data_IF_545191763455
#
_entry.id   IF_545191763455
#
_cell.length_a   1.000
_cell.length_b   1.000
_cell.length_c   1.000
_cell.angle_alpha   90.00
_cell.angle_beta   90.00
_cell.angle_gamma   90.00
#
_symmetry.space_group_name_H-M   'P 1'
#
loop_
_entity.id
_entity.type
_entity.pdbx_description
1 polymer ?
#
# COMPACT_ATOMS: atom_id res chain seq x y z
N UNK A 1 -24.38 0.90 -25.96
CA UNK A 1 -25.23 -0.33 -26.64
C UNK A 1 -23.77 -0.99 -27.17
N UNK A 2 -23.23 -1.71 -26.15
CA UNK A 2 -22.11 -2.99 -26.99
C UNK A 2 -23.13 -3.96 -25.93
N UNK A 3 -23.46 -5.05 -26.99
CA UNK A 3 -23.64 -6.55 -26.75
C UNK A 3 -22.42 -7.26 -26.92
N UNK A 4 -21.94 -7.61 -25.73
CA UNK A 4 -21.31 -8.70 -25.67
C UNK A 4 -21.63 -10.22 -25.31
N UNK A 5 -22.22 -10.66 -26.10
CA UNK A 5 -22.59 -12.73 -26.32
C UNK A 5 -21.58 -12.95 -25.75
N UNK A 6 -21.92 -14.35 -25.34
CA UNK A 6 -21.21 -15.33 -24.73
C UNK A 6 -19.78 -15.23 -24.16
N UNK A 7 -19.90 -15.72 -22.55
CA UNK A 7 -18.74 -16.28 -21.79
C UNK A 7 -18.25 -14.92 -20.80
N UNK A 8 -18.72 -14.71 -19.64
CA UNK A 8 -17.80 -13.92 -18.79
C UNK A 8 -16.53 -14.48 -18.79
N UNK A 9 -15.48 -13.92 -19.24
CA UNK A 9 -13.65 -14.04 -18.98
C UNK A 9 -13.90 -13.36 -17.76
N UNK A 10 -13.94 -14.37 -16.73
CA UNK A 10 -13.53 -14.43 -15.55
C UNK A 10 -12.01 -14.21 -15.63
N UNK A 11 -11.27 -13.19 -16.09
CA UNK A 11 -10.01 -13.10 -16.24
C UNK A 11 -9.21 -13.36 -15.33
N UNK A 12 -8.62 -14.73 -15.52
CA UNK A 12 -7.68 -15.29 -14.17
C UNK A 12 -6.94 -14.40 -13.72
N UNK A 13 -7.29 -13.85 -12.60
CA UNK A 13 -6.02 -13.18 -11.77
C UNK A 13 -4.34 -13.85 -11.92
N UNK A 14 -3.85 -12.50 -12.12
CA UNK A 14 -2.67 -12.79 -12.80
C UNK A 14 -1.64 -13.61 -11.65
N UNK A 15 -1.19 -14.36 -11.58
CA UNK A 15 -0.22 -15.29 -10.52
C UNK A 15 0.90 -14.46 -10.06
N UNK A 16 1.23 -13.84 -9.23
CA UNK A 16 2.49 -13.32 -9.48
C UNK A 16 3.05 -13.00 -7.61
N UNK A 17 4.12 -13.22 -7.28
CA UNK A 17 4.95 -13.23 -6.13
C UNK A 17 5.21 -11.98 -6.11
N UNK A 18 5.51 -11.24 -4.96
CA UNK A 18 6.73 -10.21 -4.54
C UNK A 18 6.97 -10.40 -3.39
N UNK A 19 8.88 -9.97 -3.43
CA UNK A 19 8.97 -9.98 -2.38
C UNK A 19 9.33 -8.67 -1.61
N UNK A 20 10.09 -8.58 -0.24
CA UNK A 20 10.00 -7.29 0.69
C UNK A 20 11.05 -7.47 1.83
N UNK A 21 11.67 -6.86 1.95
CA UNK A 21 12.71 -6.59 2.91
C UNK A 21 12.64 -5.83 4.33
N UNK A 22 11.74 -6.68 5.33
CA UNK A 22 11.70 -5.27 6.66
C UNK A 22 13.28 -4.83 6.90
N UNK A 23 13.40 -3.67 7.62
CA UNK A 23 14.26 -3.28 8.35
C UNK A 23 14.73 -4.06 10.01
N UNK A 24 16.03 -3.81 10.88
CA UNK A 24 16.25 -4.59 11.58
C UNK A 24 15.59 -4.82 12.79
N UNK A 25 14.77 -4.03 13.08
CA UNK A 25 14.28 -3.09 14.15
C UNK A 25 12.51 -2.92 14.49
N UNK A 26 12.05 -3.63 13.76
CA UNK A 26 10.09 -3.54 13.90
C UNK A 26 9.49 -4.66 13.09
N UNK A 27 9.82 -6.05 13.18
CA UNK A 27 8.77 -6.80 13.22
C UNK A 27 7.55 -7.22 13.97
N UNK A 28 6.26 -7.17 13.90
CA UNK A 28 5.66 -7.69 15.04
C UNK A 28 4.69 -8.87 13.86
N UNK A 29 4.01 -9.94 14.18
CA UNK A 29 3.46 -11.06 13.63
C UNK A 29 1.86 -11.08 14.76
N UNK A 30 0.77 -11.32 14.45
CA UNK A 30 -1.03 -11.47 15.01
C UNK A 30 -0.67 -13.09 14.03
N UNK A 31 -0.99 -13.92 15.09
CA UNK A 31 -1.79 -15.08 14.00
C UNK A 31 -2.80 -15.44 14.93
N UNK A 32 -3.90 -15.47 14.02
CA UNK A 32 -5.28 -16.11 14.41
C UNK A 32 -5.50 -17.15 13.41
N UNK A 33 -6.87 -18.07 14.11
CA UNK A 33 -7.18 -19.51 13.50
C UNK A 33 -7.25 -19.77 11.80
N UNK A 34 -7.49 -18.62 11.88
CA UNK A 34 -7.91 -18.65 10.05
C UNK A 34 -7.39 -16.87 9.48
N UNK A 35 -6.50 -16.25 10.06
CA UNK A 35 -5.36 -15.23 9.31
C UNK A 35 -4.57 -14.55 9.90
N UNK A 36 -3.13 -14.58 9.35
CA UNK A 36 -2.02 -13.72 10.08
C UNK A 36 -2.16 -12.11 9.56
N UNK A 37 -1.58 -11.87 9.81
CA UNK A 37 -1.13 -10.32 10.01
C UNK A 37 0.67 -10.17 10.36
N UNK A 38 1.35 -9.48 9.59
CA UNK A 38 2.34 -8.74 10.08
C UNK A 38 3.17 -7.64 9.57
N UNK A 39 3.16 -6.59 10.97
CA UNK A 39 3.46 -4.84 10.87
C UNK A 39 4.93 -5.37 10.45
N UNK A 40 5.58 -4.12 9.90
CA UNK A 40 7.27 -4.45 9.09
C UNK A 40 7.42 -2.81 9.30
N UNK A 41 8.53 -2.46 9.28
CA UNK A 41 9.21 -1.22 9.03
C UNK A 41 9.88 -1.68 7.54
N UNK A 42 9.46 -0.70 6.79
CA UNK A 42 10.50 -0.78 5.54
C UNK A 42 11.28 0.40 4.93
N UNK A 43 12.17 0.79 4.50
CA UNK A 43 12.87 1.83 3.83
C UNK A 43 11.85 1.92 2.88
N UNK A 44 12.36 3.73 2.58
CA UNK A 44 11.44 3.74 1.04
C UNK A 44 11.80 3.21 -0.12
N UNK A 45 13.36 2.96 -0.37
CA UNK A 45 14.01 2.30 -1.14
C UNK A 45 13.54 0.82 -1.58
N UNK A 46 13.46 -0.17 -0.56
CA UNK A 46 12.84 -0.84 -0.70
C UNK A 46 11.76 -1.19 -1.00
N UNK A 47 10.62 -0.25 -0.38
CA UNK A 47 8.94 -0.17 -1.13
C UNK A 47 9.12 0.59 -2.52
N UNK A 48 9.77 1.21 -3.09
CA UNK A 48 10.12 1.58 -3.93
C UNK A 48 10.18 0.14 -4.84
N UNK A 49 11.44 -1.20 -4.75
CA UNK A 49 11.89 -2.25 -5.50
C UNK A 49 10.28 -2.92 -5.21
N UNK A 50 10.05 -3.05 -4.19
CA UNK A 50 8.40 -3.68 -4.13
C UNK A 50 7.42 -3.14 -5.10
N UNK A 51 7.05 -1.91 -5.48
CA UNK A 51 6.43 -1.45 -6.08
C UNK A 51 6.36 -1.45 -7.71
N UNK A 52 7.57 -1.58 -8.00
CA UNK A 52 8.19 -1.64 -9.72
C UNK A 52 8.11 -3.49 -10.10
N UNK A 53 7.55 -3.00 -11.69
CA UNK A 53 7.44 -4.35 -12.28
C UNK A 53 9.12 -4.52 -12.99
N UNK A 54 9.04 -5.69 -13.64
CA UNK A 54 10.32 -5.87 -14.32
C UNK A 54 11.17 -4.91 -15.31
N UNK A 55 10.26 -3.79 -15.63
CA UNK A 55 10.68 -2.78 -16.45
C UNK A 55 10.67 -1.15 -15.51
N UNK A 56 10.86 -1.57 -14.54
CA UNK A 56 11.09 -0.19 -13.04
C UNK A 56 9.46 0.56 -13.29
N UNK A 57 8.40 0.47 -14.31
CA UNK A 57 7.39 0.79 -13.74
C UNK A 57 6.41 0.62 -13.00
N UNK A 58 5.67 1.38 -12.14
CA UNK A 58 4.64 0.85 -11.41
C UNK A 58 3.92 -0.70 -11.45
N UNK A 59 3.97 -1.48 -10.59
CA UNK A 59 3.11 -2.80 -10.82
C UNK A 59 1.49 -2.64 -10.54
N UNK A 60 0.95 -2.51 -11.42
CA UNK A 60 -0.57 -2.19 -11.49
C UNK A 60 -1.32 -3.13 -10.64
N UNK A 61 -0.73 -4.29 -11.17
CA UNK A 61 -1.10 -5.73 -10.47
C UNK A 61 -1.62 -5.74 -8.83
N UNK A 62 -0.52 -5.06 -8.30
CA UNK A 62 -0.43 -4.46 -6.73
C UNK A 62 -2.22 -3.54 -6.54
N UNK A 63 -2.37 -2.90 -7.52
CA UNK A 63 -3.33 -2.26 -7.27
C UNK A 63 -4.87 -2.75 -7.76
N UNK A 64 -5.00 -3.75 -8.51
CA UNK A 64 -5.69 -4.33 -9.43
C UNK A 64 -7.15 -4.22 -9.14
N UNK A 65 -7.46 -4.68 -7.43
CA UNK A 65 -8.43 -4.59 -6.81
C UNK A 65 -8.73 -3.16 -6.05
N UNK A 66 -7.92 -2.26 -6.09
CA UNK A 66 -8.28 -0.87 -5.44
C UNK A 66 -9.23 -0.02 -6.13
N UNK A 67 -10.11 0.01 -6.11
CA UNK A 67 -11.13 1.02 -6.66
C UNK A 67 -10.84 3.00 -6.35
N UNK A 68 -10.05 2.78 -5.21
CA UNK A 68 -9.31 4.55 -5.14
C UNK A 68 -8.28 4.34 -6.07
N UNK A 69 -7.53 3.64 -7.25
CA UNK A 69 -7.02 3.98 -7.67
C UNK A 69 -7.57 4.58 -9.05
N UNK A 70 -8.68 4.25 -9.26
CA UNK A 70 -9.27 5.06 -10.72
C UNK A 70 -10.25 5.91 -10.22
N UNK A 71 -10.27 6.75 -8.70
CA UNK A 71 -11.21 8.24 -8.42
C UNK A 71 -10.23 9.09 -9.02
N UNK A 72 -9.07 9.39 -9.38
CA UNK A 72 -8.23 10.46 -10.02
C UNK A 72 -7.02 10.16 -8.50
N UNK A 73 -5.33 10.43 -9.25
CA UNK A 73 -4.30 10.51 -8.81
C UNK A 73 -3.83 12.05 -8.06
N UNK A 74 -4.98 12.96 -8.56
CA UNK A 74 -4.61 14.53 -8.39
C UNK A 74 -5.51 14.59 -7.47
N UNK A 75 -4.84 15.05 -5.85
CA UNK A 75 -5.95 15.69 -4.65
C UNK A 75 -4.30 16.22 -3.67
N UNK A 76 -5.08 16.87 -2.85
CA UNK A 76 -4.21 17.58 -1.78
C UNK A 76 -3.32 16.17 -1.21
N UNK A 77 -3.85 15.06 -0.75
CA UNK A 77 -3.12 14.19 0.13
C UNK A 77 -1.89 13.53 -0.75
N UNK A 78 -2.06 13.54 -2.20
CA UNK A 78 -0.93 13.53 -2.99
C UNK A 78 0.48 14.34 -2.79
N UNK A 79 0.15 15.88 -2.94
CA UNK A 79 0.62 16.76 -3.14
C UNK A 79 1.58 16.55 -1.30
N UNK A 80 1.23 16.60 -0.12
CA UNK A 80 1.65 16.46 0.89
C UNK A 80 2.44 15.57 1.13
N UNK A 81 2.31 14.30 0.74
CA UNK A 81 3.21 13.08 0.49
C UNK A 81 4.33 13.33 -0.18
N UNK A 82 3.85 14.16 -1.37
CA UNK A 82 5.39 14.50 -2.37
C UNK A 82 6.05 15.48 -1.77
N UNK A 83 5.20 16.20 -1.04
CA UNK A 83 6.27 17.05 -0.39
C UNK A 83 7.00 17.19 0.90
N UNK A 84 6.93 15.59 1.75
CA UNK A 84 7.65 15.61 2.71
C UNK A 84 8.50 14.49 1.84
N UNK A 85 8.60 13.82 1.19
CA UNK A 85 9.42 13.06 0.35
C UNK A 85 10.62 14.09 -0.15
N UNK A 86 10.15 14.89 -0.82
CA UNK A 86 11.05 16.17 -1.65
C UNK A 86 11.34 16.96 -0.64
N UNK A 87 11.46 17.58 0.24
CA UNK A 87 11.68 18.58 0.98
C UNK A 87 12.53 18.24 2.72
N UNK A 88 13.48 17.00 2.17
CA UNK A 88 14.29 16.75 2.98
C UNK A 88 13.90 16.21 4.26
N UNK A 89 12.28 15.82 4.40
CA UNK A 89 11.40 15.46 5.81
C UNK A 89 11.51 13.84 5.53
N UNK A 90 11.98 13.21 4.94
CA UNK A 90 11.81 11.80 4.77
C UNK A 90 11.75 11.11 5.55
N UNK A 91 13.05 11.22 6.62
CA UNK A 91 13.21 10.87 7.87
C UNK A 91 12.11 10.32 8.58
N UNK A 92 11.24 11.53 8.54
CA UNK A 92 9.36 11.84 9.21
C UNK A 92 8.58 10.72 8.46
N UNK A 93 8.89 10.55 7.89
CA UNK A 93 7.72 9.95 6.84
C UNK A 93 6.81 8.65 7.47
N UNK A 94 7.34 8.14 8.28
CA UNK A 94 6.88 7.02 8.75
C UNK A 94 5.49 7.35 9.63
N UNK A 95 5.76 8.72 10.67
CA UNK A 95 4.98 9.10 11.40
C UNK A 95 4.21 10.25 10.72
N UNK A 96 4.09 10.63 9.75
CA UNK A 96 3.30 11.67 8.76
C UNK A 96 2.23 10.85 8.02
N UNK A 97 2.69 9.80 7.24
CA UNK A 97 1.97 8.77 6.60
C UNK A 97 0.86 7.78 7.02
N UNK A 98 0.38 7.24 6.69
CA UNK A 98 -0.81 5.99 6.68
C UNK A 98 -0.46 4.79 6.72
N UNK A 99 0.93 4.85 5.89
CA UNK A 99 1.43 3.49 5.36
C UNK A 99 0.60 2.71 4.31
N UNK A 100 0.87 1.57 4.15
CA UNK A 100 -0.04 0.27 3.85
C UNK A 100 -0.51 -0.94 4.14
N UNK A 101 -1.39 -0.93 3.38
CA UNK A 101 -2.35 -2.75 4.04
C UNK A 101 -2.26 -3.32 2.70
N UNK A 102 -1.63 -4.42 2.81
CA UNK A 102 -1.25 -5.85 1.71
C UNK A 102 -2.04 -6.83 1.73
N UNK A 103 -3.11 -6.96 0.97
CA UNK A 103 -3.80 -8.50 1.35
C UNK A 103 -2.90 -9.36 0.66
N UNK A 104 -2.61 -11.03 0.62
CA UNK A 104 -2.43 -11.53 0.43
C UNK A 104 -2.39 -13.36 0.60
N UNK A 105 -2.25 -14.17 -0.51
CA UNK A 105 -2.90 -15.32 -0.29
C UNK A 105 -2.04 -15.95 0.41
N UNK A 106 -0.78 -16.11 0.57
CA UNK A 106 0.52 -16.33 1.20
C UNK A 106 1.50 -15.71 1.77
N UNK A 107 1.65 -15.49 2.50
CA UNK A 107 3.04 -15.16 3.54
C UNK A 107 4.03 -16.55 3.08
N UNK A 108 5.18 -16.38 2.47
CA UNK A 108 5.97 -17.00 2.29
C UNK A 108 7.47 -16.86 3.24
N UNK A 109 7.45 -17.05 4.77
CA UNK A 109 8.57 -16.15 5.48
C UNK A 109 9.40 -17.71 6.12
N UNK A 110 10.98 -17.24 6.41
CA UNK A 110 12.01 -18.00 6.76
C UNK A 110 12.10 -17.80 8.27
N UNK A 111 12.10 -19.16 8.73
CA UNK A 111 11.10 -19.17 10.15
C UNK A 111 12.16 -18.22 11.30
N UNK A 112 12.92 -17.17 10.82
CA UNK A 112 14.07 -16.81 12.15
C UNK A 112 13.59 -15.05 12.15
N UNK A 113 12.78 -14.83 11.30
CA UNK A 113 12.23 -13.19 12.04
C UNK A 113 13.02 -11.74 11.02
N UNK A 114 14.08 -12.23 10.72
CA UNK A 114 14.65 -11.49 9.73
C UNK A 114 15.38 -12.03 8.50
N UNK A 115 14.08 -12.27 7.46
CA UNK A 115 14.32 -12.65 6.37
C UNK A 115 12.99 -12.18 5.26
N UNK A 116 13.81 -12.36 3.76
CA UNK A 116 12.93 -11.52 3.12
C UNK A 116 11.14 -12.10 3.40
N UNK A 117 10.21 -11.91 3.41
CA UNK A 117 8.70 -11.74 2.98
C UNK A 117 8.34 -12.00 1.55
N UNK A 118 8.71 -12.92 1.21
CA UNK A 118 7.52 -13.48 -0.05
C UNK A 118 5.87 -13.60 -0.16
N UNK A 119 5.35 -12.38 -0.73
CA UNK A 119 4.08 -12.83 -1.11
C UNK A 119 3.39 -13.42 -2.14
N UNK A 120 2.52 -13.93 -1.99
CA UNK A 120 1.69 -14.58 -2.95
C UNK A 120 0.52 -13.63 -3.23
N UNK A 121 0.36 -13.13 -4.76
CA UNK A 121 -1.05 -12.37 -5.31
C UNK A 121 -1.03 -11.43 -4.54
N UNK A 122 0.12 -10.33 -4.09
CA UNK A 122 -0.33 -9.50 -3.20
C UNK A 122 -1.03 -8.54 -3.71
N UNK A 123 -1.85 -7.75 -2.86
CA UNK A 123 -2.72 -6.68 -3.28
C UNK A 123 -3.28 -5.01 -2.28
N UNK A 124 -2.54 -4.00 -2.77
CA UNK A 124 -2.78 -3.10 -2.17
C UNK A 124 -4.12 -2.84 -1.49
N UNK A 125 -4.43 -2.80 -0.50
CA UNK A 125 -5.70 -2.38 0.02
C UNK A 125 -6.29 -1.00 0.29
N UNK A 126 -5.18 -0.74 1.29
CA UNK A 126 -4.77 0.56 1.46
C UNK A 126 -3.56 1.38 1.29
N UNK A 127 -3.42 2.47 1.19
CA UNK A 127 -2.08 3.39 0.98
C UNK A 127 -2.12 3.61 -0.62
N UNK A 128 -2.57 3.14 -1.63
CA UNK A 128 -2.84 3.27 -2.91
C UNK A 128 -1.89 4.84 -3.28
N UNK A 129 -2.52 5.66 -2.94
CA UNK A 129 -1.85 6.75 -3.44
C UNK A 129 -0.49 7.21 -2.80
N UNK A 130 -0.21 6.56 -1.72
CA UNK A 130 1.26 6.78 -0.97
C UNK A 130 2.37 6.14 -1.67
N UNK A 131 1.84 4.75 -2.11
CA UNK A 131 2.81 3.59 -3.05
C UNK A 131 2.76 4.51 -4.55
N UNK A 132 1.63 5.06 -5.19
CA UNK A 132 1.93 5.86 -6.63
C UNK A 132 2.92 7.15 -6.32
N UNK A 133 2.96 7.69 -5.41
CA UNK A 133 3.59 8.65 -5.37
C UNK A 133 5.05 8.44 -4.95
N UNK A 134 4.79 7.58 -3.76
CA UNK A 134 6.69 7.28 -3.74
C UNK A 134 7.09 6.50 -4.99
N UNK A 135 6.65 5.99 -5.89
CA UNK A 135 7.39 5.60 -6.77
C UNK A 135 7.74 6.58 -7.78
N UNK A 136 6.14 7.28 -7.71
CA UNK A 136 6.79 8.62 -8.76
C UNK A 136 7.66 9.56 -8.41
N UNK A 137 8.05 9.70 -7.17
CA UNK A 137 8.96 10.43 -6.92
C UNK A 137 10.84 9.80 -7.01
N UNK A 138 11.11 9.03 -7.03
CA UNK A 138 12.05 7.42 -7.17
C UNK A 138 12.52 7.17 -8.17
N UNK A 139 11.19 7.48 -9.30
CA UNK A 139 11.72 7.56 -10.73
C UNK A 139 12.64 9.24 -10.99
N UNK A 140 12.59 9.79 -10.33
CA UNK A 140 12.94 11.49 -10.15
C UNK A 140 14.52 11.72 -9.73
N UNK A 141 14.71 12.57 -10.24
CA UNK A 141 16.45 13.12 -9.81
C UNK A 141 16.46 13.26 -8.64
N UNK A 142 15.58 13.88 -8.30
CA UNK A 142 15.90 14.65 -6.32
C UNK A 142 15.23 14.14 -4.92
N UNK A 143 14.99 12.64 -5.32
CA UNK A 143 14.79 12.20 -4.31
C UNK A 143 15.22 11.89 -3.09
N UNK A 144 15.67 12.05 -2.41
CA UNK A 144 16.21 11.66 -0.82
C UNK A 144 15.17 10.45 -0.18
N UNK A 145 15.59 9.63 -0.51
CA UNK A 145 14.56 8.18 0.18
C UNK A 145 15.41 7.21 1.09
N UNK A 146 16.73 7.73 1.14
CA UNK A 146 18.12 7.03 1.95
C UNK A 146 17.71 6.92 3.43
N UNK A 147 17.24 7.52 3.82
CA UNK A 147 16.55 7.79 5.43
C UNK A 147 14.88 7.46 6.00
N UNK A 148 14.33 7.60 4.56
CA UNK A 148 12.59 7.78 5.55
C UNK A 148 11.96 6.04 5.18
N UNK A 149 11.14 5.91 6.22
CA UNK A 149 10.71 4.47 6.25
C UNK A 149 9.16 4.86 6.18
N UNK A 150 8.33 3.99 5.96
CA UNK A 150 7.10 3.69 6.06
C UNK A 150 6.62 1.95 6.77
N UNK A 151 5.46 2.28 7.40
CA UNK A 151 5.22 1.12 7.66
C UNK A 151 4.15 0.11 6.67
N UNK A 152 4.15 -1.14 7.17
CA UNK A 152 3.54 -2.23 6.05
C UNK A 152 2.73 -2.92 7.05
N UNK A 153 1.56 -3.00 6.38
CA UNK A 153 0.73 -4.02 6.88
C UNK A 153 0.21 -5.37 5.82
N UNK A 154 0.76 -6.40 6.31
CA UNK A 154 0.39 -7.85 5.12
C UNK A 154 -0.47 -8.43 6.09
N UNK A 155 -1.26 -9.12 5.79
CA UNK A 155 -2.53 -9.93 5.99
C UNK A 155 -2.46 -10.91 5.10
N UNK A 156 -2.16 -12.46 5.83
CA UNK A 156 -2.28 -13.42 4.70
C UNK A 156 -4.18 -13.89 4.90
N UNK A 157 -4.37 -13.98 4.03
CA UNK A 157 -6.00 -14.87 4.11
C UNK A 157 -6.81 -15.14 2.52
N UNK A 158 -7.40 -16.02 2.44
CA UNK A 158 -8.19 -15.93 1.48
C UNK A 158 -9.65 -16.22 1.34
N UNK A 159 -10.26 -15.19 2.71
CA UNK A 159 -11.70 -14.76 2.86
C UNK A 159 -11.76 -13.61 1.90
N UNK A 160 -12.52 -13.44 0.69
CA UNK A 160 -12.64 -12.21 0.38
C UNK A 160 -13.60 -11.17 0.40
N UNK A 161 -14.60 -12.05 1.56
CA UNK A 161 -15.17 -10.88 2.46
C UNK A 161 -14.35 -10.46 3.88
N UNK A 162 -13.61 -11.10 4.13
CA UNK A 162 -12.98 -10.05 5.30
C UNK A 162 -12.07 -9.05 4.54
N UNK A 163 -11.32 -10.08 3.24
CA UNK A 163 -10.39 -8.32 2.39
C UNK A 163 -11.30 -7.17 1.71
N UNK A 164 -12.43 -7.07 1.57
CA UNK A 164 -13.83 -6.34 1.16
C UNK A 164 -13.91 -5.71 2.71
N UNK A 165 -13.81 -6.00 3.42
CA UNK A 165 -13.85 -5.13 4.74
C UNK A 165 -12.87 -4.62 5.51
N UNK A 166 -11.70 -5.34 5.23
CA UNK A 166 -10.82 -4.47 5.44
C UNK A 166 -10.15 -3.19 4.80
N UNK A 167 -10.43 -3.56 3.27
CA UNK A 167 -10.69 -2.11 2.70
C UNK A 167 -11.10 -0.87 2.60
N UNK A 168 -12.50 -1.42 3.13
CA UNK A 168 -13.29 -0.44 3.21
C UNK A 168 -13.57 0.23 4.68
N UNK A 169 -13.05 -0.68 5.60
CA UNK A 169 -12.59 0.15 7.28
C UNK A 169 -11.12 0.74 7.00
N UNK A 170 -10.42 0.60 5.88
CA UNK A 170 -9.20 1.72 6.26
C UNK A 170 -9.79 2.69 5.74
N UNK A 171 -10.21 2.32 4.12
CA UNK A 171 -10.54 3.95 3.73
C UNK A 171 -11.55 5.02 4.03
N UNK A 172 -12.76 4.37 5.57
CA UNK A 172 -13.39 5.00 6.04
C UNK A 172 -12.62 5.71 6.85
N UNK A 173 -11.80 5.34 7.27
CA UNK A 173 -10.35 6.29 7.94
C UNK A 173 -10.23 7.18 7.45
N UNK A 174 -9.84 7.47 5.86
CA UNK A 174 -9.62 8.62 5.74
C UNK A 174 -11.04 9.41 5.43
N UNK A 175 -12.20 9.03 5.29
CA UNK A 175 -12.80 10.23 5.28
C UNK A 175 -13.20 10.38 6.38
N UNK A 176 -13.18 10.17 7.52
CA UNK A 176 -13.38 11.10 8.76
C UNK A 176 -12.58 12.28 8.85
N UNK A 177 -11.67 12.31 8.45
CA UNK A 177 -10.68 13.38 8.41
C UNK A 177 -11.68 14.73 7.41
N UNK A 178 -11.69 14.34 6.18
CA UNK A 178 -12.26 15.25 4.97
C UNK A 178 -13.50 15.26 6.13
N UNK A 179 -14.68 14.61 6.68
CA UNK A 179 -15.79 15.12 7.08
C UNK A 179 -15.31 15.92 8.50
N UNK A 180 -14.83 16.22 9.36
CA UNK A 180 -14.44 17.29 10.20
C UNK A 180 -13.74 18.03 9.98
N UNK A 181 -12.96 18.33 8.76
CA UNK A 181 -13.05 19.57 8.44
C UNK A 181 -14.09 20.40 7.84
N UNK A 182 -14.79 19.70 7.36
CA UNK A 182 -15.94 20.40 6.70
C UNK A 182 -17.12 20.70 8.06
N UNK A 183 -16.83 19.62 9.03
CA UNK A 183 -17.62 20.28 10.70
C UNK A 183 -16.86 21.49 11.45
N UNK A 184 -15.69 20.93 11.69
CA UNK A 184 -14.68 22.02 12.12
C UNK A 184 -13.95 23.05 11.76
N UNK A 185 -14.04 22.93 10.16
CA UNK A 185 -13.01 24.17 9.39
C UNK A 185 -14.17 25.35 8.73
N UNK A 186 -15.41 25.30 9.15
CA UNK A 186 -16.43 26.62 8.61
C UNK A 186 -16.53 27.56 9.97
N UNK A 187 -15.86 26.81 11.31
CA UNK A 187 -15.88 27.88 12.26
C UNK A 187 -14.65 28.60 12.52
N UNK A 188 -14.26 29.20 11.97
CA UNK A 188 -13.38 30.29 12.58
C UNK A 188 -12.64 31.41 11.91
N UNK A 189 -13.42 32.54 12.23
CA UNK A 189 -12.95 34.19 12.02
C UNK A 189 -11.87 34.64 10.83
#
# INVERSE_FOLDING_TARGET
MFELSHGVVKATKPRFKKKIIPSDDAAFSVKEANKRAVMLKVSLKELTQFLSAENETFDERLIWQNVRYFLGLDNEVNREIRETLLSGQASDFWFLNSGLTIVCEQIVSVANGRHPITMVNPQIVNGCQTATVIHAVSTGTMADLDNGYVHVKIIETNDSTFIERVALASNTQSRILALLWHFFGSGSV
#
